data_IF_643080164095
#
_entry.id   IF_643080164095
#
_cell.length_a   1.000
_cell.length_b   1.000
_cell.length_c   1.000
_cell.angle_alpha   90.00
_cell.angle_beta   90.00
_cell.angle_gamma   90.00
#
_symmetry.space_group_name_H-M   'P 1'
#
loop_
_entity.id
_entity.type
_entity.pdbx_description
1 polymer ?
#
# COMPACT_ATOMS: atom_id res chain seq x y z
N UNK A 1 -15.67 31.48 -8.58
CA UNK A 1 -17.31 32.33 -7.50
C UNK A 1 -17.82 32.88 -8.33
N UNK A 2 -18.29 32.02 -9.54
CA UNK A 2 -19.10 32.70 -10.96
C UNK A 2 -20.26 31.92 -11.05
N UNK A 3 -20.46 30.95 -10.39
CA UNK A 3 -21.68 29.75 -10.22
C UNK A 3 -22.63 29.32 -9.28
N UNK A 4 -22.79 30.86 -8.52
CA UNK A 4 -23.67 30.00 -7.06
C UNK A 4 -23.88 28.69 -6.48
N UNK A 5 -22.98 28.08 -6.59
CA UNK A 5 -23.35 26.52 -5.89
C UNK A 5 -22.30 26.78 -4.76
N UNK A 6 -22.96 25.72 -3.97
CA UNK A 6 -22.60 26.40 -2.34
C UNK A 6 -21.26 25.29 -2.05
N UNK A 7 -20.40 26.03 -1.65
CA UNK A 7 -18.96 25.67 -1.43
C UNK A 7 -18.65 24.19 -1.22
N UNK A 8 -19.23 23.91 -0.08
CA UNK A 8 -19.72 22.03 0.31
C UNK A 8 -19.59 21.14 -1.01
N UNK A 9 -20.66 21.75 -2.24
CA UNK A 9 -20.36 20.72 -3.22
C UNK A 9 -19.44 20.81 -4.10
N UNK A 10 -18.13 21.67 -4.05
CA UNK A 10 -17.01 21.86 -4.75
C UNK A 10 -16.04 21.29 -3.96
N UNK A 11 -15.94 21.38 -3.06
CA UNK A 11 -15.26 20.77 -1.79
C UNK A 11 -15.09 19.35 -1.77
N UNK A 12 -16.17 18.49 -1.87
CA UNK A 12 -16.65 17.32 -1.62
C UNK A 12 -16.21 16.79 -3.28
N UNK A 13 -16.96 17.39 -4.06
CA UNK A 13 -17.20 17.08 -5.59
C UNK A 13 -15.90 17.01 -6.39
N UNK A 14 -15.08 18.40 -6.30
CA UNK A 14 -13.51 18.46 -7.41
C UNK A 14 -12.53 18.43 -6.41
N UNK A 15 -12.55 18.95 -5.30
CA UNK A 15 -10.95 19.09 -4.44
C UNK A 15 -11.05 17.27 -3.95
N UNK A 16 -11.58 16.75 -3.64
CA UNK A 16 -11.76 15.63 -2.99
C UNK A 16 -11.26 14.60 -4.02
N UNK A 17 -11.92 14.74 -5.12
CA UNK A 17 -11.29 13.62 -6.18
C UNK A 17 -10.19 13.90 -6.82
N UNK A 18 -9.58 14.84 -7.23
CA UNK A 18 -8.59 14.88 -7.29
C UNK A 18 -7.54 15.17 -6.23
N UNK A 19 -7.19 14.98 -5.00
CA UNK A 19 -6.51 14.63 -4.49
C UNK A 19 -6.46 13.43 -3.77
N UNK A 20 -7.61 12.71 -3.91
CA UNK A 20 -7.69 11.27 -3.77
C UNK A 20 -6.90 10.70 -4.65
N UNK A 21 -6.82 10.53 -6.09
CA UNK A 21 -5.69 10.08 -6.92
C UNK A 21 -4.60 9.92 -6.70
N UNK A 22 -3.79 11.02 -6.35
CA UNK A 22 -2.21 10.92 -5.67
C UNK A 22 -2.51 9.68 -4.65
N UNK A 23 -3.05 9.98 -3.90
CA UNK A 23 -3.08 9.27 -2.29
C UNK A 23 -3.28 7.25 -2.51
N UNK A 24 -4.26 7.61 -3.23
CA UNK A 24 -4.69 6.09 -3.48
C UNK A 24 -3.53 5.20 -4.83
N UNK A 25 -2.86 6.24 -5.59
CA UNK A 25 -1.46 5.78 -6.27
C UNK A 25 -0.40 5.46 -5.43
N UNK A 26 -0.13 6.24 -3.98
CA UNK A 26 1.06 6.07 -3.11
C UNK A 26 0.54 5.34 -2.56
N UNK A 27 -0.55 4.86 -1.90
CA UNK A 27 -1.13 4.03 -0.77
C UNK A 27 -0.67 2.51 -1.00
N UNK A 28 -0.52 1.90 -2.48
CA UNK A 28 0.31 0.56 -2.81
C UNK A 28 1.61 0.58 -2.48
N UNK A 29 2.09 1.71 -2.24
CA UNK A 29 3.87 1.65 -1.95
C UNK A 29 3.49 1.82 -0.40
N UNK A 30 3.30 2.99 -0.08
CA UNK A 30 3.12 2.68 1.74
C UNK A 30 2.74 1.74 2.14
N UNK A 31 2.43 0.82 2.07
CA UNK A 31 1.74 -0.32 2.61
C UNK A 31 2.92 -1.08 2.59
N UNK A 32 4.05 -1.27 1.72
CA UNK A 32 4.84 -2.37 1.84
C UNK A 32 6.19 -1.49 1.99
N UNK A 33 6.00 -0.10 2.33
CA UNK A 33 6.92 0.48 3.11
C UNK A 33 6.76 0.44 4.31
N UNK A 34 5.40 0.27 5.22
CA UNK A 34 5.20 -0.19 6.28
C UNK A 34 5.84 -1.47 6.64
N UNK A 35 5.65 -2.29 6.17
CA UNK A 35 6.63 -4.11 5.99
C UNK A 35 7.55 -4.10 6.39
N UNK A 36 8.41 -3.03 5.90
CA UNK A 36 10.08 -2.51 5.47
C UNK A 36 10.59 -1.97 7.07
N UNK A 37 9.24 -1.49 7.42
CA UNK A 37 9.89 -1.01 8.59
C UNK A 37 9.29 -1.62 10.06
N UNK A 38 8.48 -2.23 9.62
CA UNK A 38 8.03 -3.55 10.44
C UNK A 38 9.37 -4.29 11.00
N UNK A 39 9.83 -4.86 9.63
CA UNK A 39 11.07 -5.22 9.64
C UNK A 39 12.64 -5.09 10.74
N UNK A 40 12.47 -3.59 10.88
CA UNK A 40 13.80 -3.05 11.41
C UNK A 40 13.29 -3.27 12.99
N UNK A 41 11.55 -2.44 13.58
CA UNK A 41 11.63 -2.57 14.60
C UNK A 41 11.33 -3.92 15.55
N UNK A 42 10.97 -5.16 14.58
CA UNK A 42 10.98 -6.19 15.19
C UNK A 42 12.82 -6.76 15.40
N UNK A 43 13.75 -6.74 14.44
CA UNK A 43 14.61 -6.73 14.64
C UNK A 43 15.51 -5.94 16.00
N UNK A 44 15.71 -4.86 16.14
CA UNK A 44 15.83 -3.90 17.12
C UNK A 44 14.90 -4.45 18.65
N UNK A 45 13.81 -4.54 18.34
CA UNK A 45 13.25 -4.99 20.18
C UNK A 45 13.05 -6.57 20.07
N UNK A 46 13.36 -6.97 19.08
CA UNK A 46 13.41 -8.40 19.08
C UNK A 46 12.71 -9.26 19.77
N UNK A 47 11.37 -8.28 18.41
CA UNK A 47 9.73 -8.86 18.61
C UNK A 47 10.10 -9.76 17.90
N UNK A 48 9.12 -11.12 18.11
CA UNK A 48 9.05 -12.62 17.23
C UNK A 48 7.99 -12.03 16.27
N UNK A 49 8.29 -11.78 15.05
CA UNK A 49 7.96 -12.00 13.46
C UNK A 49 8.53 -12.37 12.38
N UNK A 50 7.55 -12.35 11.45
CA UNK A 50 7.96 -12.89 10.03
C UNK A 50 8.94 -12.10 9.08
N UNK A 51 8.89 -10.62 9.42
CA UNK A 51 9.85 -9.97 8.99
C UNK A 51 11.44 -10.17 9.83
N UNK A 52 11.17 -10.56 11.44
CA UNK A 52 13.05 -11.36 12.05
C UNK A 52 13.41 -12.25 11.34
N UNK A 53 11.96 -13.52 10.98
CA UNK A 53 11.88 -14.51 10.92
C UNK A 53 13.07 -14.76 8.97
N UNK A 54 12.64 -13.67 8.11
CA UNK A 54 13.35 -13.40 7.18
C UNK A 54 14.91 -13.25 6.94
N UNK A 55 14.93 -12.33 7.99
CA UNK A 55 16.65 -11.87 8.58
C UNK A 55 17.26 -12.97 8.92
N UNK A 56 16.88 -13.55 9.82
CA UNK A 56 17.31 -15.24 10.40
C UNK A 56 17.59 -16.16 9.28
N UNK A 57 16.62 -16.46 8.68
CA UNK A 57 17.09 -17.34 7.47
C UNK A 57 17.29 -16.94 6.32
N UNK A 58 18.07 -15.65 6.18
CA UNK A 58 18.54 -15.02 5.49
C UNK A 58 20.77 -15.57 6.49
N UNK A 59 20.57 -15.24 7.44
CA UNK A 59 22.02 -15.17 8.50
C UNK A 59 21.93 -16.58 8.59
N UNK A 60 21.36 -17.42 8.55
CA UNK A 60 21.15 -18.90 8.68
C UNK A 60 21.30 -19.49 7.72
N UNK A 61 21.45 -18.81 6.68
CA UNK A 61 21.43 -20.01 5.13
C UNK A 61 20.42 -20.83 4.97
N UNK A 62 19.13 -20.40 5.40
CA UNK A 62 17.63 -21.27 5.46
C UNK A 62 17.31 -21.11 4.40
N UNK A 63 17.74 -21.60 3.05
CA UNK A 63 16.88 -21.20 1.46
C UNK A 63 15.69 -21.77 1.60
N UNK A 64 15.61 -22.93 1.89
CA UNK A 64 13.79 -23.01 1.92
C UNK A 64 12.97 -22.07 2.63
N UNK A 65 13.05 -21.71 3.86
CA UNK A 65 12.55 -20.91 4.93
C UNK A 65 12.68 -19.74 4.03
N UNK A 66 13.51 -19.22 3.69
CA UNK A 66 13.91 -17.50 2.63
C UNK A 66 12.91 -17.42 2.20
N UNK A 67 13.09 -18.48 1.12
CA UNK A 67 12.38 -18.68 -0.21
C UNK A 67 11.21 -18.36 -0.33
N UNK A 68 10.43 -19.30 0.94
CA UNK A 68 8.97 -18.94 1.13
C UNK A 68 8.17 -18.10 1.78
N UNK A 69 8.90 -17.52 2.55
CA UNK A 69 8.59 -15.98 3.55
C UNK A 69 8.94 -15.00 2.25
N UNK A 70 9.63 -14.95 1.22
CA UNK A 70 10.09 -14.14 0.12
C UNK A 70 8.59 -14.19 -1.02
N UNK A 71 8.24 -15.19 -1.36
CA UNK A 71 6.94 -15.43 -1.98
C UNK A 71 5.84 -14.89 -1.25
N UNK A 72 5.94 -15.44 0.25
CA UNK A 72 4.22 -14.95 0.82
C UNK A 72 4.42 -13.54 0.88
N UNK A 73 5.77 -12.72 1.51
CA UNK A 73 5.46 -10.71 1.27
C UNK A 73 5.37 -10.22 0.00
N UNK A 74 6.00 -11.48 -1.20
CA UNK A 74 5.80 -11.27 -2.82
C UNK A 74 4.28 -10.96 -2.92
N UNK A 75 3.62 -12.26 -2.84
CA UNK A 75 1.85 -12.32 -2.97
C UNK A 75 1.35 -11.23 -2.43
N UNK A 76 1.50 -11.14 -0.84
CA UNK A 76 0.78 -10.15 0.27
C UNK A 76 0.98 -8.22 -0.87
N UNK A 77 2.66 -8.02 -1.45
CA UNK A 77 2.73 -7.45 -1.91
C UNK A 77 2.11 -6.75 -3.23
N UNK A 78 1.45 -8.35 -4.27
CA UNK A 78 0.50 -7.86 -4.95
C UNK A 78 -0.55 -7.83 -4.72
N UNK A 79 -1.47 -8.68 -4.06
CA UNK A 79 -2.86 -8.34 -2.82
C UNK A 79 -2.80 -7.20 -2.37
N UNK A 80 -1.60 -5.99 -2.18
CA UNK A 80 -1.91 -4.50 -1.96
C UNK A 80 -1.63 -3.87 -2.36
N UNK A 81 -1.33 -3.94 -4.09
CA UNK A 81 -0.84 -3.17 -5.34
C UNK A 81 -2.43 -3.52 -6.03
N UNK A 82 -3.15 -4.73 -6.18
CA UNK A 82 -4.08 -4.97 -6.87
C UNK A 82 -5.22 -4.06 -5.91
N UNK A 83 -5.25 -4.07 -4.32
CA UNK A 83 -6.43 -3.37 -3.63
C UNK A 83 -6.31 -2.29 -3.81
N UNK A 84 -4.82 -1.04 -4.12
CA UNK A 84 -4.42 0.01 -4.68
C UNK A 84 -5.54 0.22 -6.22
N UNK A 85 -4.92 -0.58 -6.78
CA UNK A 85 -5.63 -0.81 -8.36
C UNK A 85 -7.29 -0.55 -8.43
N UNK A 86 -7.82 -1.22 -7.52
CA UNK A 86 -9.34 -1.62 -7.18
C UNK A 86 -9.61 -0.31 -6.62
N UNK A 87 -9.22 0.14 -5.86
CA UNK A 87 -9.43 1.49 -4.94
C UNK A 87 -9.08 2.91 -6.30
N UNK A 88 -7.95 2.61 -6.87
CA UNK A 88 -8.03 3.48 -7.95
C UNK A 88 -9.10 3.87 -8.89
N UNK A 89 -9.69 2.26 -9.38
CA UNK A 89 -11.04 2.11 -10.25
C UNK A 89 -12.46 2.78 -9.51
N UNK A 90 -12.50 2.72 -8.26
CA UNK A 90 -13.38 3.22 -7.64
C UNK A 90 -13.44 4.64 -7.35
N UNK A 91 -12.38 5.08 -7.13
CA UNK A 91 -12.41 6.37 -6.84
C UNK A 91 -12.08 7.26 -8.44
N UNK A 92 -11.79 7.15 -9.45
CA UNK A 92 -11.65 7.59 -10.79
C UNK A 92 -13.14 7.23 -11.26
N UNK A 93 -14.03 7.38 -11.28
CA UNK A 93 -15.53 7.42 -12.89
C UNK A 93 -15.08 8.25 -13.81
N UNK A 94 -13.82 8.41 -14.43
CA UNK A 94 -13.35 8.78 -15.87
C UNK A 94 -12.29 7.44 -16.37
N UNK A 95 -12.30 6.47 -15.60
CA UNK A 95 -12.11 5.40 -16.88
C UNK A 95 -12.83 4.69 -17.13
N UNK A 96 -14.37 4.71 -17.25
CA UNK A 96 -15.01 4.20 -17.49
C UNK A 96 -16.24 4.91 -18.74
N UNK A 97 -15.30 5.75 -19.55
CA UNK A 97 -15.70 6.52 -20.85
C UNK A 97 -14.71 6.66 -22.15
N UNK A 98 -14.10 5.39 -22.74
CA UNK A 98 -13.76 5.36 -23.75
C UNK A 98 -14.01 3.57 -23.94
#
# INVERSE_FOLDING_TARGET
RAKGLSESKIYNKHILRNSIIPIVTFFGGDVLSVFGGAVITESIFSFPGIGKLLIESISGKDYPLMMALLLFFSFLGLLANLISDITYSIVDPRIKSN
#
